data_IF_594491744393
#
_entry.id   IF_594491744393
#
_cell.length_a   1.000
_cell.length_b   1.000
_cell.length_c   1.000
_cell.angle_alpha   90.00
_cell.angle_beta   90.00
_cell.angle_gamma   90.00
#
_symmetry.space_group_name_H-M   'P 1'
#
loop_
_entity.id
_entity.type
_entity.pdbx_description
1 polymer ?
#
# COMPACT_ATOMS: atom_id res chain seq x y z
N UNK A 1 1.75 2.93 6.35
CA UNK A 1 2.27 2.86 6.97
C UNK A 1 2.34 1.32 7.93
N UNK A 2 2.68 0.50 8.17
CA UNK A 2 2.55 -0.52 9.36
C UNK A 2 4.07 -0.73 10.42
N UNK A 3 3.73 -0.80 11.64
CA UNK A 3 4.68 -1.44 12.41
C UNK A 3 4.68 -2.59 12.51
N UNK A 4 5.51 -3.89 12.30
CA UNK A 4 5.74 -4.72 12.69
C UNK A 4 5.88 -5.18 13.70
N UNK A 5 5.01 -6.60 14.33
CA UNK A 5 5.16 -7.07 15.25
C UNK A 5 6.57 -7.99 15.45
N UNK A 6 6.92 -8.46 16.67
CA UNK A 6 8.31 -8.93 16.56
C UNK A 6 8.18 -10.30 16.16
N UNK A 7 8.85 -10.36 14.77
CA UNK A 7 8.73 -11.96 14.02
C UNK A 7 7.36 -11.97 12.85
N UNK A 8 7.13 -10.88 12.84
CA UNK A 8 5.90 -11.08 12.13
C UNK A 8 6.15 -11.16 10.38
N UNK A 9 5.46 -11.41 9.69
CA UNK A 9 5.92 -12.02 8.32
C UNK A 9 4.19 -10.78 7.63
N UNK A 10 5.40 -9.93 6.13
CA UNK A 10 4.65 -9.82 5.51
C UNK A 10 3.13 -10.65 4.72
N UNK A 11 3.33 -11.36 5.38
CA UNK A 11 1.81 -12.38 4.82
C UNK A 11 1.01 -12.39 5.77
N UNK A 12 1.13 -11.96 6.83
CA UNK A 12 0.27 -12.16 8.07
C UNK A 12 -1.11 -11.23 7.80
N UNK A 13 -1.97 -12.29 8.15
CA UNK A 13 -3.50 -11.89 7.93
C UNK A 13 -4.01 -9.92 8.50
N UNK A 14 -3.23 -9.62 9.43
CA UNK A 14 -2.98 -8.02 10.36
C UNK A 14 -1.99 -7.41 9.14
N UNK A 15 -1.15 -7.79 8.39
CA UNK A 15 -0.69 -6.84 7.94
C UNK A 15 -1.13 -6.83 6.28
N UNK A 16 -1.76 -7.59 5.66
CA UNK A 16 -2.26 -7.91 4.26
C UNK A 16 -3.46 -6.69 4.95
N UNK A 17 -4.19 -6.63 6.42
CA UNK A 17 -5.53 -6.05 6.69
C UNK A 17 -5.15 -4.42 6.87
N UNK A 18 -3.81 -4.70 7.25
CA UNK A 18 -3.78 -3.03 7.60
C UNK A 18 -2.70 -2.36 6.28
N UNK A 19 -2.42 -2.83 5.19
CA UNK A 19 -1.18 -2.64 3.69
C UNK A 19 -2.30 -2.71 3.12
N UNK A 20 -3.28 -3.57 2.65
CA UNK A 20 -3.41 -4.19 2.00
C UNK A 20 -4.82 -3.13 0.89
N UNK A 21 -5.33 -2.30 0.86
CA UNK A 21 -5.81 -1.25 0.44
C UNK A 21 -5.30 0.13 -0.15
N UNK A 22 -4.25 0.30 0.51
CA UNK A 22 -2.96 0.88 -0.09
C UNK A 22 -2.03 0.11 -1.41
N UNK A 23 -1.82 -0.83 -0.97
CA UNK A 23 -0.96 -1.69 -1.78
C UNK A 23 -1.70 -1.74 -3.19
N UNK A 24 -2.86 -2.08 -3.06
CA UNK A 24 -3.85 -2.89 -4.22
C UNK A 24 -4.49 -0.89 -4.91
N UNK A 25 -4.95 -0.11 -3.73
CA UNK A 25 -5.00 1.23 -5.08
C UNK A 25 -3.18 1.55 -5.69
N UNK A 26 -2.45 1.33 -5.50
CA UNK A 26 -1.39 1.51 -6.05
C UNK A 26 -1.08 0.81 -7.85
N UNK A 27 -1.85 -0.54 -7.42
CA UNK A 27 -2.00 -0.92 -8.73
C UNK A 27 -3.04 -0.42 -9.58
N UNK A 28 -4.37 0.45 -8.66
CA UNK A 28 -5.13 0.79 -9.64
C UNK A 28 -4.70 1.95 -10.56
N UNK A 29 -4.35 2.63 -9.99
CA UNK A 29 -3.04 3.79 -10.67
C UNK A 29 -2.15 3.19 -11.14
N UNK A 30 -1.16 2.38 -11.25
CA UNK A 30 -0.40 1.68 -12.14
C UNK A 30 -1.76 0.95 -13.63
N UNK A 31 -2.33 0.35 -13.43
CA UNK A 31 -3.35 -0.15 -14.57
C UNK A 31 -3.64 1.23 -15.32
N UNK A 32 -4.36 2.46 -14.97
CA UNK A 32 -4.96 3.24 -14.86
C UNK A 32 -3.42 4.47 -16.34
N UNK A 33 -1.75 3.89 -15.29
CA UNK A 33 -0.80 4.44 -16.23
C UNK A 33 -0.73 4.05 -17.39
N UNK A 34 -0.51 2.31 -17.35
CA UNK A 34 -0.63 1.24 -18.54
C UNK A 34 -1.57 1.94 -19.63
N UNK A 35 -2.84 2.07 -19.47
CA UNK A 35 -3.99 1.48 -19.84
C UNK A 35 -4.13 3.51 -20.80
N UNK A 36 -3.82 4.50 -20.27
CA UNK A 36 -4.29 5.81 -20.91
C UNK A 36 -3.22 6.51 -21.53
N UNK A 37 -1.94 5.80 -20.59
CA UNK A 37 -0.46 6.64 -21.07
C UNK A 37 0.30 5.31 -21.90
N UNK A 38 0.05 4.55 -22.39
CA UNK A 38 0.89 3.37 -22.74
C UNK A 38 2.12 2.82 -21.80
N UNK A 39 2.27 3.10 -20.60
CA UNK A 39 3.77 2.68 -19.79
C UNK A 39 3.29 1.59 -20.05
N UNK A 40 4.87 0.78 -18.80
CA UNK A 40 4.97 -0.84 -18.90
C UNK A 40 4.48 -0.55 -17.38
N UNK A 41 4.20 -2.18 -16.89
CA UNK A 41 3.82 -2.09 -15.99
C UNK A 41 4.90 -2.36 -15.05
N UNK A 42 5.56 -2.01 -14.31
CA UNK A 42 6.52 -1.66 -13.16
C UNK A 42 7.07 -3.73 -12.66
N UNK A 43 8.20 -3.77 -12.71
CA UNK A 43 8.75 -5.23 -12.49
C UNK A 43 7.98 -5.91 -11.34
N UNK A 44 7.51 -5.22 -10.01
CA UNK A 44 7.15 -6.06 -8.80
C UNK A 44 5.46 -6.16 -8.97
N UNK A 45 5.09 -5.84 -10.50
CA UNK A 45 3.94 -6.46 -10.61
C UNK A 45 4.19 -7.85 -11.70
N UNK A 46 5.02 -7.90 -12.28
CA UNK A 46 5.06 -9.01 -13.32
C UNK A 46 4.21 -10.07 -13.06
N UNK A 47 4.49 -10.92 -11.93
CA UNK A 47 3.80 -12.40 -11.98
C UNK A 47 2.67 -12.36 -11.80
N UNK A 48 1.10 -11.49 -11.81
CA UNK A 48 -0.03 -10.89 -11.59
C UNK A 48 -0.10 -10.08 -12.41
N UNK A 49 0.33 -9.34 -13.50
CA UNK A 49 -0.43 -8.23 -13.94
C UNK A 49 -1.08 -8.57 -15.14
N UNK A 50 -0.76 -9.37 -15.76
CA UNK A 50 -1.61 -10.14 -16.77
C UNK A 50 -3.07 -10.88 -16.54
N UNK A 51 -3.01 -11.37 -15.00
CA UNK A 51 -4.26 -11.77 -14.73
C UNK A 51 -5.32 -10.79 -14.01
N UNK A 52 -4.60 -9.85 -13.09
CA UNK A 52 -5.33 -8.70 -12.92
C UNK A 52 -5.60 -7.62 -14.10
N UNK A 53 -4.95 -7.74 -14.87
CA UNK A 53 -6.08 -7.28 -16.06
C UNK A 53 -6.74 -7.77 -16.49
N UNK A 54 -6.83 -9.32 -16.81
CA UNK A 54 -8.09 -9.88 -16.98
C UNK A 54 -9.27 -9.88 -15.92
N UNK A 55 -9.12 -9.83 -14.95
CA UNK A 55 -10.00 -9.53 -14.02
C UNK A 55 -10.78 -8.38 -14.05
N UNK A 56 -9.87 -6.79 -14.63
CA UNK A 56 -10.60 -5.78 -14.72
C UNK A 56 -11.18 -5.65 -15.86
N UNK A 57 -10.96 -6.59 -16.87
CA UNK A 57 -11.53 -6.28 -18.26
C UNK A 57 -12.64 -7.26 -18.31
N UNK A 58 -13.44 -7.74 -17.36
CA UNK A 58 -14.57 -8.53 -17.42
C UNK A 58 -15.41 -7.79 -17.21
N UNK A 59 -14.99 -6.30 -16.94
CA UNK A 59 -16.19 -5.36 -16.93
C UNK A 59 -16.05 -4.48 -18.05
N UNK A 60 -17.03 -4.13 -18.36
CA UNK A 60 -17.46 -3.34 -19.80
C UNK A 60 -16.66 -2.16 -20.23
N UNK A 61 -15.58 -1.72 -20.76
CA UNK A 61 -15.15 -0.08 -21.24
C UNK A 61 -15.91 0.77 -20.20
N UNK A 62 -16.90 1.10 -20.36
CA UNK A 62 -17.98 2.36 -20.04
C UNK A 62 -17.67 1.67 -18.07
N UNK A 63 -17.42 1.05 -17.75
CA UNK A 63 -18.22 0.36 -16.30
C UNK A 63 -16.35 0.41 -16.05
N UNK A 64 -15.00 0.22 -15.96
CA UNK A 64 -13.90 -0.27 -15.78
C UNK A 64 -13.42 0.71 -15.22
N UNK A 65 -13.81 1.90 -15.15
CA UNK A 65 -13.21 3.13 -13.70
C UNK A 65 -13.57 2.59 -13.02
N UNK A 66 -15.22 2.67 -12.74
CA UNK A 66 -15.84 2.40 -11.04
C UNK A 66 -15.55 1.20 -10.69
N UNK A 67 -15.16 0.26 -11.50
CA UNK A 67 -14.73 -1.29 -11.12
C UNK A 67 -13.80 -1.48 -10.16
N UNK A 68 -12.66 -0.88 -10.84
CA UNK A 68 -11.37 -0.27 -11.07
C UNK A 68 -11.16 0.34 -9.11
N UNK A 69 -11.87 1.59 -8.96
CA UNK A 69 -11.87 2.37 -7.96
C UNK A 69 -12.83 1.77 -7.28
N UNK A 70 -13.82 0.07 -7.37
CA UNK A 70 -14.49 0.03 -6.35
C UNK A 70 -13.46 -0.35 -4.41
N UNK A 71 -13.52 0.65 -3.73
CA UNK A 71 -12.59 0.30 -2.36
C UNK A 71 -11.74 1.10 -2.26
N UNK A 72 -11.22 1.64 -3.21
CA UNK A 72 -9.76 2.34 -3.63
C UNK A 72 -9.33 2.85 -2.36
N UNK A 73 -8.21 2.68 -1.56
CA UNK A 73 -7.83 3.04 -0.53
C UNK A 73 -8.68 3.19 1.00
N UNK A 74 -9.61 2.28 0.90
CA UNK A 74 -10.49 2.12 1.89
C UNK A 74 -10.97 0.69 2.37
N UNK A 75 -10.83 -0.55 1.11
CA UNK A 75 -10.65 -1.57 1.76
C UNK A 75 -10.42 -2.14 0.40
N UNK A 76 -10.01 -3.85 0.78
CA UNK A 76 -9.98 -4.64 -0.85
C UNK A 76 -11.04 -5.35 -0.63
N UNK A 77 -11.55 -5.48 -2.16
CA UNK A 77 -12.44 -6.36 -2.45
C UNK A 77 -12.16 -7.71 -2.79
N UNK A 78 -12.87 -8.80 -2.70
CA UNK A 78 -12.80 -10.03 -2.74
C UNK A 78 -12.30 -10.43 -3.74
N UNK A 79 -12.44 -10.41 -4.93
CA UNK A 79 -11.25 -10.66 -5.91
C UNK A 79 -10.22 -10.26 -6.02
N UNK A 80 -10.03 -8.40 -5.42
CA UNK A 80 -8.63 -8.13 -5.43
C UNK A 80 -7.44 -8.91 -4.30
N UNK A 81 -7.95 -9.50 -3.43
CA UNK A 81 -7.39 -10.21 -2.15
C UNK A 81 -5.93 -11.55 -3.21
N UNK A 82 -6.32 -11.58 -3.41
CA UNK A 82 -4.87 -12.87 -3.97
C UNK A 82 -3.70 -11.97 -4.44
N UNK A 83 -3.71 -10.27 -5.13
CA UNK A 83 -2.89 -10.14 -5.62
C UNK A 83 -2.50 -8.96 -4.53
N UNK A 84 -2.64 -9.26 -3.16
CA UNK A 84 -2.01 -8.54 -2.11
C UNK A 84 -1.42 -9.25 -1.38
N UNK A 85 -0.04 -9.50 -2.58
CA UNK A 85 1.31 -9.99 -1.86
C UNK A 85 2.54 -9.16 -0.84
N UNK A 86 3.06 -10.32 -0.37
CA UNK A 86 4.49 -9.76 0.68
C UNK A 86 5.33 -8.66 -0.61
N UNK A 87 5.31 -9.13 -2.00
CA UNK A 87 6.24 -8.23 -2.90
C UNK A 87 5.52 -6.87 -3.17
N UNK A 88 4.47 -7.12 -3.67
CA UNK A 88 3.28 -6.18 -3.33
C UNK A 88 3.80 -5.04 -2.20
N UNK A 89 3.09 -5.50 -1.27
CA UNK A 89 2.89 -4.60 0.16
C UNK A 89 4.61 -3.97 0.56
N UNK A 90 5.63 -4.74 0.45
CA UNK A 90 7.05 -4.39 0.64
C UNK A 90 7.40 -2.99 -0.77
N UNK A 91 6.87 -3.31 -1.57
CA UNK A 91 7.33 -2.35 -3.07
C UNK A 91 6.31 -1.01 -2.70
N UNK A 92 5.19 -0.81 -2.40
CA UNK A 92 4.42 -0.04 -2.16
C UNK A 92 3.95 0.83 -0.77
N UNK A 93 4.10 0.50 0.10
CA UNK A 93 4.13 0.57 1.28
C UNK A 93 4.86 0.66 2.49
N UNK A 94 5.12 1.56 3.57
CA UNK A 94 6.12 2.16 4.51
C UNK A 94 5.72 0.77 5.53
N UNK A 95 6.66 -0.31 5.33
CA UNK A 95 6.24 -1.48 6.37
C UNK A 95 7.20 -1.95 7.21
N UNK A 96 7.28 -2.22 8.14
CA UNK A 96 8.58 -2.51 8.91
C UNK A 96 8.71 -2.23 10.81
N UNK A 97 9.83 -3.19 11.32
CA UNK A 97 9.92 -2.50 12.45
C UNK A 97 10.11 -1.24 12.81
N UNK A 98 9.72 -0.94 14.39
CA UNK A 98 9.82 0.92 14.39
C UNK A 98 11.09 1.43 14.12
N UNK A 99 12.02 0.56 14.41
CA UNK A 99 14.05 1.30 14.11
C UNK A 99 13.76 1.33 12.25
N UNK A 100 13.46 0.41 11.93
CA UNK A 100 13.51 0.45 10.15
C UNK A 100 12.76 1.54 9.60
N UNK A 101 11.56 1.70 10.07
CA UNK A 101 10.71 2.56 9.70
C UNK A 101 11.12 4.04 10.21
N UNK A 102 11.74 4.32 11.40
CA UNK A 102 12.46 5.32 11.62
C UNK A 102 13.46 5.87 11.19
N UNK A 103 14.31 4.91 10.35
CA UNK A 103 15.78 5.41 9.76
C UNK A 103 15.28 5.31 8.01
N UNK A 104 13.93 5.20 8.19
CA UNK A 104 13.66 4.75 6.25
C UNK A 104 12.61 6.49 6.06
N UNK A 105 12.27 6.91 7.07
CA UNK A 105 11.85 8.46 6.87
C UNK A 105 12.96 9.35 7.63
N UNK A 106 13.74 9.44 8.48
CA UNK A 106 14.66 9.87 8.19
C UNK A 106 15.61 10.45 7.12
N UNK A 107 16.16 8.87 6.56
CA UNK A 107 16.38 9.21 5.07
C UNK A 107 15.45 10.03 3.68
N UNK A 108 14.72 9.91 3.97
CA UNK A 108 13.78 10.79 3.47
C UNK A 108 13.53 12.27 3.66
N UNK A 109 13.45 12.45 4.83
CA UNK A 109 13.84 13.86 5.30
C UNK A 109 15.25 14.43 4.92
N UNK A 110 16.63 13.58 4.86
CA UNK A 110 17.27 14.21 4.73
C UNK A 110 17.40 14.08 3.00
N UNK A 111 16.74 13.39 2.01
CA UNK A 111 16.05 13.29 1.06
C UNK A 111 15.45 14.66 0.93
N UNK A 112 15.20 15.45 1.53
CA UNK A 112 14.22 16.74 1.14
C UNK A 112 12.35 16.40 1.35
N UNK A 113 12.35 15.42 1.81
CA UNK A 113 10.81 14.94 2.12
C UNK A 113 10.40 16.01 3.56
N UNK A 114 9.37 16.72 3.41
CA UNK A 114 8.60 17.61 4.20
C UNK A 114 7.59 17.19 4.86
N UNK A 115 6.63 16.16 4.49
CA UNK A 115 5.47 15.95 5.05
C UNK A 115 5.83 14.70 4.63
N UNK A 116 5.13 13.32 5.38
CA UNK A 116 4.11 11.96 5.36
C UNK A 116 2.75 12.17 5.57
N UNK A 117 2.04 11.16 4.58
CA UNK A 117 0.35 11.46 4.82
C UNK A 117 0.26 9.96 5.14
N UNK A 118 -0.76 9.91 6.80
CA UNK A 118 -0.87 8.47 6.80
C UNK A 118 -2.21 7.72 5.51
N UNK A 119 -2.21 6.66 5.35
CA UNK A 119 -3.31 6.43 4.27
C UNK A 119 -3.81 4.89 4.69
N UNK A 120 -4.22 4.84 6.31
CA UNK A 120 -4.77 3.39 6.22
C UNK A 120 -5.86 2.99 6.08
N UNK A 121 -6.19 1.85 5.81
CA UNK A 121 -7.69 1.06 5.38
C UNK A 121 -8.70 1.80 6.30
N UNK A 122 -9.90 1.90 5.94
CA UNK A 122 -10.85 2.62 6.79
C UNK A 122 -10.92 2.09 7.92
N UNK A 123 -11.06 0.88 7.78
CA UNK A 123 -11.48 -0.22 9.44
C UNK A 123 -10.62 -0.23 9.76
N UNK A 124 -9.49 0.35 9.64
CA UNK A 124 -7.48 -0.22 10.49
C UNK A 124 -7.54 1.12 10.50
N UNK A 125 -7.83 2.44 10.13
CA UNK A 125 -7.42 3.80 10.85
C UNK A 125 -6.94 4.14 11.87
N UNK A 126 -7.83 3.69 13.07
CA UNK A 126 -7.66 3.72 14.35
C UNK A 126 -6.45 3.10 14.92
N UNK A 127 -6.64 1.77 14.81
CA UNK A 127 -5.16 1.20 14.99
C UNK A 127 -3.77 1.52 14.44
N UNK A 128 -3.93 1.86 13.11
CA UNK A 128 -2.50 2.29 12.71
C UNK A 128 -2.05 3.56 13.27
N UNK A 129 -3.09 4.52 12.93
CA UNK A 129 -2.81 5.82 13.67
C UNK A 129 -2.29 6.11 15.10
N UNK A 130 -2.60 5.04 16.16
CA UNK A 130 -2.18 4.49 17.29
C UNK A 130 -0.79 4.18 17.29
N UNK A 131 -0.59 3.03 16.39
CA UNK A 131 0.27 2.22 16.72
C UNK A 131 1.77 3.26 15.93
N UNK A 132 1.33 4.25 14.88
CA UNK A 132 2.49 4.92 14.39
C UNK A 132 2.83 6.20 15.40
N UNK A 133 1.49 6.68 16.22
CA UNK A 133 2.22 7.80 17.45
C UNK A 133 2.30 7.42 18.43
N UNK A 134 2.68 5.67 18.74
CA UNK A 134 2.78 5.19 20.42
C UNK A 134 4.83 4.43 19.53
N UNK A 135 5.01 4.20 18.64
CA UNK A 135 6.45 3.70 17.84
C UNK A 135 7.01 4.47 17.41
N UNK A 136 6.60 5.40 16.21
CA UNK A 136 7.17 5.63 15.43
C UNK A 136 7.73 7.52 15.68
N UNK A 137 6.42 8.22 15.94
CA UNK A 137 6.19 9.95 16.24
C UNK A 137 7.05 10.25 17.37
N UNK A 138 7.32 9.41 18.60
CA UNK A 138 8.39 10.08 19.52
C UNK A 138 10.01 9.97 19.04
N UNK A 139 10.13 9.09 18.42
CA UNK A 139 11.59 9.22 18.14
C UNK A 139 11.62 10.36 17.16
N UNK A 140 10.51 10.72 16.38
CA UNK A 140 10.76 11.94 15.04
C UNK A 140 10.63 13.01 15.88
N UNK A 141 9.80 13.36 17.26
CA UNK A 141 9.78 14.84 17.72
C UNK A 141 10.80 15.55 18.63
N UNK A 142 12.01 14.65 18.76
CA UNK A 142 13.70 15.24 19.11
C UNK A 142 14.08 15.97 18.50
N UNK A 143 14.03 16.20 16.98
CA UNK A 143 14.64 16.69 15.76
C UNK A 143 13.90 18.66 16.20
N UNK A 144 14.74 19.59 17.11
CA UNK A 144 14.85 20.53 16.74
C UNK A 144 15.76 21.34 16.26
#
# INVERSE_FOLDING_TARGET
MLVLEDGESLDSERVRRQTGAFAIASVHYLYEQVVQFGRRPPAHLADFWDDYVALVEQAPPERRHQRIHEGHNCWVIPEEEPFITPELIDATCLVGTSEQLIDRIQALDEAGLDQLVLLPPLGEKEAVIRSVAEHVLPALAEGD
#
